data_IF_608865299078
#
_entry.id   IF_608865299078
#
_cell.length_a   1.000
_cell.length_b   1.000
_cell.length_c   1.000
_cell.angle_alpha   90.00
_cell.angle_beta   90.00
_cell.angle_gamma   90.00
#
_symmetry.space_group_name_H-M   'P 1'
#
loop_
_entity.id
_entity.type
_entity.pdbx_description
1 polymer ?
#
# COMPACT_ATOMS: atom_id res chain seq x y z
N UNK A 1 40.32 -36.00 18.73
CA UNK A 1 38.81 -35.82 18.94
C UNK A 1 38.33 -34.29 18.99
N UNK A 2 39.07 -33.45 19.43
CA UNK A 2 38.49 -31.92 19.69
C UNK A 2 38.91 -31.22 18.52
N UNK A 3 39.80 -31.58 17.50
CA UNK A 3 39.57 -31.02 16.41
C UNK A 3 38.72 -31.34 14.88
N UNK A 4 38.11 -32.35 15.28
CA UNK A 4 36.85 -32.79 14.21
C UNK A 4 35.67 -32.03 14.59
N UNK A 5 35.43 -32.44 16.35
CA UNK A 5 34.23 -31.10 16.58
C UNK A 5 34.53 -29.64 15.97
N UNK A 6 35.43 -28.79 16.51
CA UNK A 6 35.97 -27.62 15.93
C UNK A 6 35.47 -27.73 14.12
N UNK A 7 35.86 -28.12 13.54
CA UNK A 7 35.51 -28.02 11.65
C UNK A 7 33.91 -28.28 11.94
N UNK A 8 33.40 -28.99 12.33
CA UNK A 8 32.21 -29.26 12.33
C UNK A 8 31.10 -28.33 12.84
N UNK A 9 31.42 -27.61 13.86
CA UNK A 9 30.89 -26.47 14.54
C UNK A 9 31.28 -25.32 13.78
N UNK A 10 32.57 -25.43 12.89
CA UNK A 10 32.88 -23.94 11.87
C UNK A 10 31.58 -24.17 10.57
N UNK A 11 31.91 -25.45 10.19
CA UNK A 11 30.57 -25.85 8.78
C UNK A 11 29.40 -25.76 9.46
N UNK A 12 29.36 -25.83 10.57
CA UNK A 12 27.73 -25.14 10.80
C UNK A 12 27.38 -23.95 11.26
N UNK A 13 28.26 -23.00 11.79
CA UNK A 13 28.02 -21.71 11.68
C UNK A 13 28.27 -20.93 10.34
N UNK A 14 29.12 -21.69 9.57
CA UNK A 14 28.85 -21.08 7.81
C UNK A 14 27.60 -21.31 7.24
N UNK A 15 27.56 -22.29 7.59
CA UNK A 15 25.96 -22.88 6.75
C UNK A 15 24.70 -21.66 7.50
N UNK A 16 24.41 -21.69 9.13
CA UNK A 16 23.65 -20.80 9.45
C UNK A 16 23.98 -19.40 9.03
N UNK A 17 25.08 -18.77 8.81
CA UNK A 17 25.29 -17.25 8.30
C UNK A 17 24.96 -17.44 6.70
N UNK A 18 25.04 -18.42 5.84
CA UNK A 18 24.79 -18.46 4.65
C UNK A 18 23.08 -18.68 4.53
N UNK A 19 22.65 -19.53 5.04
CA UNK A 19 21.47 -19.40 5.37
C UNK A 19 20.55 -18.23 5.58
N UNK A 20 20.89 -17.28 6.62
CA UNK A 20 20.71 -16.18 7.05
C UNK A 20 21.09 -14.64 5.76
N UNK A 21 22.16 -14.69 5.38
CA UNK A 21 21.64 -13.85 4.12
C UNK A 21 21.20 -14.16 3.02
N UNK A 22 21.14 -15.23 2.43
CA UNK A 22 20.13 -15.76 1.42
C UNK A 22 18.57 -15.59 1.65
N UNK A 23 18.29 -15.46 2.83
CA UNK A 23 17.16 -15.13 3.33
C UNK A 23 16.29 -13.96 2.97
N UNK A 24 17.82 -13.00 2.73
CA UNK A 24 16.79 -11.19 2.55
C UNK A 24 16.72 -11.24 1.09
N UNK A 25 15.23 -11.26 1.42
CA UNK A 25 14.86 -10.84 -0.27
C UNK A 25 15.20 -8.95 -0.57
N UNK A 26 15.66 -9.15 -2.00
CA UNK A 26 15.71 -8.05 -2.86
C UNK A 26 14.86 -6.81 -2.45
N UNK A 27 14.97 -5.81 -2.46
CA UNK A 27 13.78 -4.77 -2.26
C UNK A 27 13.46 -4.47 -3.87
N UNK A 28 12.01 -4.78 -4.38
CA UNK A 28 12.01 -4.59 -5.94
C UNK A 28 12.51 -3.19 -6.45
N UNK A 29 12.99 -3.05 -7.63
CA UNK A 29 13.29 -1.39 -8.41
C UNK A 29 12.38 -1.89 -9.81
N UNK A 30 11.27 -1.23 -9.58
CA UNK A 30 10.14 -0.71 -10.42
C UNK A 30 10.53 0.70 -10.60
N UNK A 31 9.93 1.22 -12.24
CA UNK A 31 9.73 2.55 -12.28
C UNK A 31 8.80 3.16 -12.54
N UNK A 32 8.59 4.29 -12.42
CA UNK A 32 7.63 5.10 -12.74
C UNK A 32 7.32 5.44 -13.89
N UNK A 33 8.06 4.99 -14.79
CA UNK A 33 8.37 5.62 -16.33
C UNK A 33 7.50 4.05 -16.62
N UNK A 34 7.88 3.13 -16.37
CA UNK A 34 6.99 2.19 -16.98
C UNK A 34 7.27 0.74 -15.74
N UNK A 35 5.96 1.12 -15.19
CA UNK A 35 5.18 -0.10 -14.31
C UNK A 35 5.02 -0.81 -14.73
N UNK A 36 4.50 -2.49 -14.88
CA UNK A 36 4.30 -3.55 -15.30
C UNK A 36 3.01 -4.10 -15.26
N UNK A 37 2.05 -4.33 -16.04
CA UNK A 37 0.92 -4.61 -15.99
C UNK A 37 0.74 -5.78 -14.74
N UNK A 38 -0.86 -5.78 -13.91
CA UNK A 38 -0.89 -7.39 -12.91
C UNK A 38 -1.89 -7.77 -12.91
N UNK A 39 -2.22 -8.13 -12.64
CA UNK A 39 -3.77 -8.90 -12.51
C UNK A 39 -5.02 -8.31 -11.31
N UNK A 40 -4.27 -6.91 -10.78
CA UNK A 40 -5.21 -6.40 -10.09
C UNK A 40 -5.87 -5.68 -11.08
N UNK A 41 -7.47 -5.39 -10.31
CA UNK A 41 -8.61 -4.98 -10.39
C UNK A 41 -9.31 -4.42 -9.46
N UNK A 42 -10.78 -3.43 -9.76
CA UNK A 42 -10.88 -3.04 -8.68
C UNK A 42 -12.65 -3.48 -8.38
N UNK A 43 -12.76 -5.25 -9.05
CA UNK A 43 -13.90 -5.49 -9.01
C UNK A 43 -14.78 -5.83 -7.80
N UNK A 44 -14.29 -6.52 -6.88
CA UNK A 44 -14.22 -6.66 -5.61
C UNK A 44 -13.72 -5.93 -4.28
N UNK A 45 -13.82 -4.53 -4.83
CA UNK A 45 -12.84 -3.42 -3.88
C UNK A 45 -13.38 -2.07 -3.86
N UNK A 46 -13.73 -1.41 -3.06
CA UNK A 46 -13.87 -0.22 -1.91
C UNK A 46 -13.72 0.86 -2.86
N UNK A 47 -14.40 1.60 -3.71
CA UNK A 47 -14.19 2.55 -3.49
C UNK A 47 -13.47 3.53 -3.05
N UNK A 48 -12.72 4.59 -3.44
CA UNK A 48 -11.66 5.27 -2.84
C UNK A 48 -10.71 4.37 -1.51
N UNK A 49 -10.70 3.06 -2.09
CA UNK A 49 -9.61 2.83 -1.14
C UNK A 49 -8.14 2.38 -1.79
N UNK A 50 -7.27 1.95 -0.93
CA UNK A 50 -5.88 1.54 -1.49
C UNK A 50 -5.79 0.29 -1.25
N UNK A 51 -4.58 -0.18 -2.57
CA UNK A 51 -4.56 -1.50 -2.42
C UNK A 51 -2.95 -1.93 -2.88
N UNK A 52 -2.39 -2.72 -2.28
CA UNK A 52 -0.86 -2.87 -2.34
C UNK A 52 -1.11 -4.24 -3.11
N UNK A 53 -0.01 -3.92 -4.70
CA UNK A 53 0.14 -5.03 -5.51
C UNK A 53 1.15 -5.84 -5.20
N UNK A 54 0.65 -7.22 -5.14
CA UNK A 54 1.28 -8.34 -4.33
C UNK A 54 2.84 -9.35 -5.46
N UNK A 55 1.97 -8.68 -6.90
CA UNK A 55 2.60 -9.28 -7.74
C UNK A 55 3.88 -8.42 -8.22
N UNK A 56 4.43 -6.99 -7.50
CA UNK A 56 4.84 -6.18 -7.48
C UNK A 56 5.92 -5.65 -6.04
N UNK A 57 5.92 -6.92 -5.70
CA UNK A 57 6.58 -6.92 -4.37
C UNK A 57 5.94 -5.76 -3.15
N UNK A 58 4.99 -5.55 -3.67
CA UNK A 58 4.08 -3.80 -2.94
C UNK A 58 4.72 -3.04 -3.06
N UNK A 59 5.61 -2.77 -3.80
CA UNK A 59 6.88 -1.49 -4.23
C UNK A 59 5.47 -0.66 -5.30
N UNK A 60 4.40 -1.36 -5.95
CA UNK A 60 3.53 -0.44 -6.73
C UNK A 60 1.60 -0.77 -5.62
N UNK A 61 0.75 0.16 -5.17
CA UNK A 61 -0.15 0.36 -5.03
C UNK A 61 -1.28 0.56 -6.09
N UNK A 62 -2.60 0.74 -5.95
CA UNK A 62 -3.77 0.95 -6.38
C UNK A 62 -4.79 1.94 -5.95
N UNK A 63 -5.14 2.72 -6.30
CA UNK A 63 -6.31 3.86 -5.68
C UNK A 63 -7.52 3.34 -6.65
N UNK A 64 -8.50 2.97 -6.24
CA UNK A 64 -9.84 2.54 -6.94
C UNK A 64 -10.67 3.79 -6.91
N UNK A 65 -11.19 4.22 -7.94
CA UNK A 65 -11.82 5.69 -8.07
C UNK A 65 -13.00 5.46 -9.28
N UNK A 66 -14.07 5.59 -9.51
CA UNK A 66 -14.94 5.98 -10.60
C UNK A 66 -15.00 7.05 -11.10
N UNK A 67 -14.99 6.97 -12.65
CA UNK A 67 -14.70 7.68 -13.88
C UNK A 67 -15.54 8.55 -14.23
N UNK A 68 -15.69 9.08 -15.36
CA UNK A 68 -16.75 10.37 -14.99
C UNK A 68 -17.70 9.56 -15.44
N UNK A 69 -17.77 8.20 -16.36
CA UNK A 69 -19.18 7.52 -17.09
C UNK A 69 -19.45 6.58 -16.07
N UNK A 70 -19.16 6.55 -14.40
CA UNK A 70 -19.65 6.18 -13.53
C UNK A 70 -18.85 4.20 -13.51
N UNK A 71 -17.66 3.89 -14.42
CA UNK A 71 -16.87 2.65 -14.40
C UNK A 71 -15.87 2.86 -13.14
N UNK A 72 -15.25 1.56 -12.82
CA UNK A 72 -15.02 2.06 -11.54
C UNK A 72 -13.11 1.07 -12.25
N UNK A 73 -12.34 2.06 -11.73
CA UNK A 73 -10.83 2.11 -12.10
C UNK A 73 -10.17 2.00 -11.45
N UNK A 74 -8.69 1.82 -11.16
CA UNK A 74 -7.67 1.86 -10.56
C UNK A 74 -6.68 2.92 -10.96
N UNK A 75 -5.90 3.50 -10.26
CA UNK A 75 -4.16 4.35 -10.85
C UNK A 75 -3.58 3.44 -9.76
N UNK A 76 -2.45 3.52 -10.22
CA UNK A 76 -1.40 2.65 -10.00
C UNK A 76 -0.34 4.00 -9.34
N UNK A 77 0.44 3.61 -8.72
CA UNK A 77 1.39 4.37 -8.20
C UNK A 77 2.51 3.88 -7.58
N UNK A 78 3.73 4.03 -7.47
CA UNK A 78 5.26 3.38 -7.07
C UNK A 78 5.21 4.28 -5.57
N UNK A 79 5.63 3.70 -4.76
CA UNK A 79 7.02 4.14 -3.76
C UNK A 79 8.05 4.29 -4.11
N UNK A 80 8.73 5.11 -3.13
CA UNK A 80 9.64 5.38 -3.31
C UNK A 80 10.84 4.52 -3.32
N UNK A 81 12.17 4.83 -4.23
CA UNK A 81 13.34 3.85 -3.85
C UNK A 81 13.66 3.30 -2.44
N UNK A 82 13.63 2.39 -1.86
CA UNK A 82 13.51 1.27 -0.67
C UNK A 82 12.33 1.49 0.10
N UNK A 83 11.02 1.19 -0.39
CA UNK A 83 9.97 1.50 0.43
C UNK A 83 8.86 0.71 -0.71
N UNK A 84 7.74 0.38 -0.09
CA UNK A 84 6.88 -0.43 -0.68
C UNK A 84 5.65 -0.09 0.40
N UNK A 85 4.12 -0.41 -0.07
CA UNK A 85 3.29 -0.01 0.53
C UNK A 85 2.92 -0.88 1.33
N UNK A 86 3.09 -0.85 2.75
CA UNK A 86 2.40 -1.38 4.14
C UNK A 86 0.93 -1.44 3.77
N UNK A 87 -0.20 -2.20 3.37
CA UNK A 87 -1.66 -2.52 3.63
C UNK A 87 -2.16 -2.41 4.80
N UNK A 88 -1.79 -2.39 5.54
CA UNK A 88 -1.90 -2.45 7.23
C UNK A 88 -2.31 -0.49 7.39
N UNK A 89 -1.43 -0.33 7.32
CA UNK A 89 -0.90 1.22 7.25
C UNK A 89 -1.58 2.41 6.30
N UNK A 90 -1.53 1.68 5.18
CA UNK A 90 -1.53 2.72 3.77
C UNK A 90 -0.81 3.50 3.62
N UNK A 91 0.12 3.05 3.88
CA UNK A 91 1.89 4.08 3.53
C UNK A 91 2.65 3.77 3.07
N UNK A 92 3.76 3.92 2.14
CA UNK A 92 5.25 3.52 1.44
C UNK A 92 5.77 3.44 3.36
N UNK A 93 6.49 2.36 3.56
CA UNK A 93 7.15 2.06 4.22
C UNK A 93 8.93 0.75 3.83
N UNK A 94 10.14 1.36 4.68
CA UNK A 94 10.79 1.03 4.47
C UNK A 94 10.68 -0.49 4.29
N UNK A 95 10.92 -1.33 3.06
CA UNK A 95 10.72 -2.64 2.60
C UNK A 95 11.26 -4.08 3.56
N UNK A 96 12.32 -3.09 4.87
CA UNK A 96 12.66 -4.13 5.62
C UNK A 96 11.55 -4.26 7.33
N UNK A 97 10.25 -3.39 7.29
CA UNK A 97 9.58 -3.19 7.88
C UNK A 97 8.75 -4.05 7.29
N UNK A 98 7.88 -3.79 6.34
CA UNK A 98 6.90 -4.66 5.96
C UNK A 98 6.83 -5.89 5.66
N UNK A 99 6.77 -6.62 6.90
CA UNK A 99 7.82 -8.20 6.70
C UNK A 99 7.01 -9.16 5.78
N UNK A 100 5.51 -8.68 5.45
CA UNK A 100 5.02 -9.63 4.52
C UNK A 100 3.93 -9.38 3.13
N UNK A 101 4.59 -8.47 2.13
CA UNK A 101 3.49 -8.08 1.38
C UNK A 101 2.80 -9.35 1.33
N UNK A 102 3.19 -10.35 0.53
CA UNK A 102 2.01 -11.16 0.19
C UNK A 102 0.47 -11.76 1.07
N UNK A 103 0.94 -10.74 2.40
CA UNK A 103 -0.01 -10.61 3.62
C UNK A 103 -1.22 -10.30 3.47
N UNK A 104 -0.34 -8.77 2.28
CA UNK A 104 -1.06 -7.57 2.30
C UNK A 104 -3.15 -7.61 2.32
N UNK A 105 -3.59 -8.70 1.12
CA UNK A 105 -5.05 -9.54 0.78
C UNK A 105 -5.46 -9.32 2.15
N UNK A 106 -4.67 -10.09 3.29
CA UNK A 106 -6.13 -10.24 4.24
C UNK A 106 -6.09 -8.32 5.00
N UNK A 107 -5.63 -7.84 4.69
CA UNK A 107 -5.86 -5.99 5.13
C UNK A 107 -6.64 -5.22 3.92
N UNK A 108 -6.69 -5.68 2.57
CA UNK A 108 -7.91 -4.68 2.25
C UNK A 108 -9.12 -4.63 2.21
N UNK A 109 -9.82 -4.98 3.11
CA UNK A 109 -11.06 -5.10 3.64
C UNK A 109 -11.41 -4.46 5.24
N UNK A 110 -9.81 -3.65 5.39
CA UNK A 110 -9.35 -3.38 7.18
C UNK A 110 -10.55 -2.48 7.41
N UNK A 111 -10.50 -2.07 8.50
CA UNK A 111 -11.31 -0.96 9.44
C UNK A 111 -10.80 0.97 9.16
N UNK A 112 -9.43 0.63 8.95
CA UNK A 112 -8.98 1.67 8.93
C UNK A 112 -9.00 2.40 7.28
N UNK A 113 -8.93 1.70 6.09
CA UNK A 113 -9.52 1.97 5.03
C UNK A 113 -10.93 3.16 5.00
N UNK A 114 -11.80 2.37 5.53
CA UNK A 114 -13.09 2.30 6.36
C UNK A 114 -13.46 4.00 7.18
N UNK A 115 -12.44 3.64 7.94
CA UNK A 115 -12.04 5.31 8.72
C UNK A 115 -11.95 6.13 8.54
N UNK A 116 -10.55 6.33 7.36
CA UNK A 116 -10.20 7.22 6.80
C UNK A 116 -11.17 7.34 5.48
N UNK A 117 -11.58 6.67 4.44
CA UNK A 117 -13.07 7.16 3.78
C UNK A 117 -14.04 7.49 4.69
N UNK A 118 -14.13 7.41 5.59
CA UNK A 118 -15.07 8.47 6.26
C UNK A 118 -14.94 9.13 7.00
N UNK A 119 -13.82 9.64 7.22
CA UNK A 119 -13.27 10.82 7.71
C UNK A 119 -13.31 11.72 6.65
N UNK A 120 -12.75 11.16 5.37
CA UNK A 120 -12.54 12.00 4.03
C UNK A 120 -14.05 12.66 3.84
N UNK A 121 -14.93 11.57 3.62
CA UNK A 121 -16.43 11.85 3.64
C UNK A 121 -17.19 12.96 4.42
N UNK A 122 -17.06 12.76 5.51
CA UNK A 122 -17.37 13.45 7.10
C UNK A 122 -16.61 15.01 6.35
N UNK A 123 -15.12 14.90 6.07
CA UNK A 123 -14.69 16.42 5.53
C UNK A 123 -15.45 16.60 4.71
N UNK A 124 -15.36 16.09 3.70
CA UNK A 124 -16.37 17.20 2.18
C UNK A 124 -18.05 17.05 2.71
N UNK A 125 -18.97 16.35 3.16
CA UNK A 125 -20.04 16.74 3.69
C UNK A 125 -19.60 18.23 4.93
N UNK A 126 -18.83 18.43 5.39
CA UNK A 126 -19.00 19.45 6.10
C UNK A 126 -18.32 20.91 5.28
N UNK A 127 -17.59 20.78 4.34
CA UNK A 127 -17.24 21.50 3.43
C UNK A 127 -18.22 22.19 2.43
N UNK A 128 -19.14 20.99 2.11
CA UNK A 128 -20.45 21.49 1.65
C UNK A 128 -21.41 22.10 1.72
N UNK A 129 -21.72 22.09 3.27
CA UNK A 129 -22.57 22.92 4.19
C UNK A 129 -21.92 24.40 4.59
N UNK A 130 -20.72 24.28 4.13
CA UNK A 130 -20.20 25.45 4.37
C UNK A 130 -20.05 26.44 3.44
N UNK A 131 -20.23 25.60 2.10
CA UNK A 131 -20.56 26.40 0.39
C UNK A 131 -22.03 26.98 0.58
N UNK A 132 -23.01 25.88 1.34
CA UNK A 132 -24.00 26.32 1.48
C UNK A 132 -24.76 27.36 2.02
N UNK A 133 -23.84 27.47 3.05
CA UNK A 133 -24.41 28.90 4.33
C UNK A 133 -23.48 29.99 3.88
N UNK A 134 -22.45 29.90 3.30
CA UNK A 134 -21.81 31.08 2.80
C UNK A 134 -22.72 31.49 1.19
N UNK A 135 -23.25 30.97 0.20
CA UNK A 135 -23.52 31.05 -0.59
C UNK A 135 -25.61 31.64 0.01
N UNK A 136 -25.77 31.15 0.43
CA UNK A 136 -27.24 31.59 1.68
C UNK A 136 -26.99 32.92 2.01
N UNK A 137 -25.60 33.52 2.78
CA UNK A 137 -25.09 34.65 3.09
C UNK A 137 -25.01 35.75 1.72
N UNK A 138 -24.61 35.20 0.93
CA UNK A 138 -24.62 36.27 -0.23
C UNK A 138 -25.98 36.34 -0.80
N UNK A 139 -26.31 35.48 -1.17
CA UNK A 139 -27.83 35.68 -1.41
C UNK A 139 -28.58 36.41 -0.91
N UNK A 140 -29.00 36.58 0.78
CA UNK A 140 -29.50 37.27 1.34
C UNK A 140 -28.75 38.84 1.81
N UNK A 141 -27.79 39.18 1.13
CA UNK A 141 -27.23 40.37 1.10
C UNK A 141 -27.57 41.15 -0.20
N UNK A 142 -27.59 39.98 -1.62
CA UNK A 142 -28.13 40.71 -2.94
C UNK A 142 -29.71 40.37 -2.75
N UNK A 143 -30.49 40.27 -1.42
CA UNK A 143 -31.92 40.41 -1.64
C UNK A 143 -32.48 41.39 -0.18
#
# INVERSE_FOLDING_TARGET
>A
MAFLKDLFAGLLAISLCLCFVISQEPYPTYSEMDLPETSFNCRDKVHGGYYADIETDCQMYHVCHRDKDGKIKSTRFLCGNGTVFDQRHLVCQDYRRVHRCQESKKYYNNVATLLELLEAKLRSEETDKRILEAENFEFERLY
#
